data_IF_815835561123
#
_entry.id   IF_815835561123
#
_cell.length_a   1.000
_cell.length_b   1.000
_cell.length_c   1.000
_cell.angle_alpha   90.00
_cell.angle_beta   90.00
_cell.angle_gamma   90.00
#
_symmetry.space_group_name_H-M   'P 1'
#
loop_
_entity.id
_entity.type
_entity.pdbx_description
1 polymer ?
#
# COMPACT_ATOMS: atom_id res chain seq x y z
N UNK A 1 11.20 3.37 -11.56
CA UNK A 1 10.42 2.62 -10.10
C UNK A 1 10.13 0.87 -11.20
N UNK A 2 10.62 0.35 -10.09
CA UNK A 2 10.75 -1.22 -10.13
C UNK A 2 8.66 -1.56 -10.68
N UNK A 3 8.54 -2.86 -11.46
CA UNK A 3 7.08 -3.00 -11.83
C UNK A 3 6.67 -3.52 -10.79
N UNK A 4 5.35 -3.90 -10.12
CA UNK A 4 4.97 -4.71 -9.03
C UNK A 4 5.11 -6.33 -9.64
N UNK A 5 4.89 -6.80 -10.40
CA UNK A 5 5.28 -8.01 -10.61
C UNK A 5 6.61 -8.82 -10.45
N UNK A 6 7.89 -7.69 -10.60
CA UNK A 6 9.13 -8.22 -10.30
C UNK A 6 9.64 -7.99 -8.85
N UNK A 7 8.63 -7.28 -8.49
CA UNK A 7 8.99 -7.01 -6.63
C UNK A 7 8.42 -8.11 -6.14
N UNK A 8 6.88 -8.31 -6.63
CA UNK A 8 6.55 -9.63 -6.03
C UNK A 8 7.39 -10.67 -6.27
N UNK A 9 7.96 -11.24 -6.84
CA UNK A 9 8.78 -12.50 -7.03
C UNK A 9 10.22 -12.36 -6.06
N UNK A 10 10.41 -11.65 -5.76
CA UNK A 10 11.91 -11.39 -4.76
C UNK A 10 11.30 -10.86 -3.31
N UNK A 11 10.46 -10.62 -3.02
CA UNK A 11 10.22 -10.32 -1.48
C UNK A 11 9.65 -11.53 -0.40
N UNK A 12 10.04 -11.46 0.53
CA UNK A 12 9.96 -12.27 1.38
C UNK A 12 8.41 -12.34 2.02
N UNK A 13 8.43 -13.08 3.02
CA UNK A 13 7.41 -12.58 3.62
C UNK A 13 7.35 -11.58 4.95
N UNK A 14 8.61 -12.04 5.35
CA UNK A 14 8.99 -10.72 6.53
C UNK A 14 8.49 -8.81 6.04
N UNK A 15 9.27 -9.09 4.89
CA UNK A 15 9.21 -7.72 3.89
C UNK A 15 8.25 -7.65 2.78
N UNK A 16 7.18 -8.51 2.77
CA UNK A 16 6.03 -8.23 2.36
C UNK A 16 4.90 -7.68 3.87
N UNK A 17 5.44 -7.87 5.21
CA UNK A 17 4.92 -7.31 5.94
C UNK A 17 5.20 -6.20 6.71
N UNK A 18 6.36 -5.85 6.45
CA UNK A 18 7.15 -4.73 7.03
C UNK A 18 6.10 -3.32 5.68
N UNK A 19 6.56 -3.95 4.88
CA UNK A 19 5.92 -3.17 3.27
C UNK A 19 4.19 -3.37 3.67
N UNK A 20 3.42 -3.75 3.90
CA UNK A 20 2.33 -3.79 3.82
C UNK A 20 2.08 -3.15 5.35
N UNK A 21 3.13 -2.64 6.51
CA UNK A 21 2.51 -1.60 7.48
C UNK A 21 2.61 -0.27 6.75
N UNK A 22 2.84 0.00 5.98
CA UNK A 22 3.07 1.24 4.80
C UNK A 22 2.04 1.69 4.25
N UNK A 23 0.79 0.76 4.35
CA UNK A 23 -0.30 1.05 3.60
C UNK A 23 -0.96 2.45 4.22
N UNK A 24 -1.33 3.32 3.98
CA UNK A 24 -1.54 4.47 3.79
C UNK A 24 -0.96 5.98 4.50
N UNK A 25 0.61 5.59 3.79
CA UNK A 25 1.69 6.72 3.63
C UNK A 25 2.04 6.72 2.25
N UNK A 26 1.84 8.15 2.53
CA UNK A 26 1.93 9.51 0.79
C UNK A 26 3.17 8.72 0.35
N UNK A 27 4.39 8.43 1.51
CA UNK A 27 5.86 9.00 1.04
C UNK A 27 5.92 7.09 0.98
N UNK A 28 5.43 6.27 0.89
CA UNK A 28 5.31 5.02 0.41
C UNK A 28 5.53 4.27 -0.86
N UNK A 29 6.44 3.99 -0.97
CA UNK A 29 6.88 2.84 -2.46
C UNK A 29 5.71 2.01 -2.82
N UNK A 30 4.80 3.40 -3.82
CA UNK A 30 3.71 2.20 -4.18
C UNK A 30 3.20 0.98 -4.73
N UNK A 31 4.41 0.62 -6.07
CA UNK A 31 4.36 -0.52 -6.23
C UNK A 31 5.54 -1.71 -5.20
N UNK A 32 6.01 -1.65 -4.27
CA UNK A 32 5.96 -2.00 -3.15
C UNK A 32 5.09 -2.45 -2.38
N UNK A 33 4.38 -1.91 -1.75
CA UNK A 33 3.55 -1.69 -0.88
C UNK A 33 2.06 -2.18 -1.76
N UNK A 34 1.81 -2.35 -2.88
CA UNK A 34 1.07 -3.18 -3.77
C UNK A 34 1.38 -4.35 -3.64
N UNK A 35 2.86 -4.84 -4.12
CA UNK A 35 3.24 -5.98 -4.59
C UNK A 35 3.00 -6.84 -2.83
N UNK A 36 3.29 -6.32 -1.86
CA UNK A 36 3.21 -6.89 -0.67
C UNK A 36 1.42 -7.26 -0.29
N UNK A 37 0.72 -6.52 -0.48
CA UNK A 37 -0.57 -6.29 -0.59
C UNK A 37 -1.11 -7.44 -1.70
N UNK A 38 -0.85 -7.89 -2.53
CA UNK A 38 -1.03 -9.17 -3.17
C UNK A 38 -0.55 -10.17 -2.32
N UNK A 39 0.55 -10.20 -2.06
CA UNK A 39 1.12 -11.26 -1.43
C UNK A 39 0.63 -11.54 0.02
N UNK A 40 -0.02 -10.70 0.88
CA UNK A 40 -0.57 -10.94 2.11
C UNK A 40 -2.35 -11.23 1.91
N UNK A 41 -2.92 -10.75 0.87
CA UNK A 41 -4.15 -10.52 0.89
C UNK A 41 -4.06 -11.79 -0.25
N UNK A 42 -3.61 -12.52 -0.90
CA UNK A 42 -3.61 -13.14 -1.90
C UNK A 42 -4.63 -12.92 -3.20
N UNK A 43 -4.89 -11.09 -3.47
CA UNK A 43 -5.42 -10.76 -4.82
C UNK A 43 -5.20 -10.10 -5.70
N UNK A 44 -5.37 -10.28 -6.84
CA UNK A 44 -4.84 -9.34 -7.93
C UNK A 44 -4.39 -8.14 -7.76
N UNK A 45 -3.43 -7.77 -8.74
CA UNK A 45 -2.46 -6.75 -8.25
C UNK A 45 -3.41 -5.48 -9.38
N UNK A 46 -4.73 -5.43 -9.38
CA UNK A 46 -5.64 -4.39 -9.55
C UNK A 46 -6.12 -4.25 -7.99
N UNK A 47 -6.85 -5.26 -7.64
CA UNK A 47 -7.55 -5.05 -6.31
C UNK A 47 -6.50 -4.69 -5.65
N UNK A 48 -5.27 -5.11 -5.01
CA UNK A 48 -4.35 -4.47 -4.58
C UNK A 48 -3.89 -2.98 -4.37
N UNK A 49 -4.25 -2.31 -5.83
CA UNK A 49 -3.82 -1.12 -6.51
C UNK A 49 -4.60 -0.36 -5.66
N UNK A 50 -6.50 -0.71 -5.78
CA UNK A 50 -7.53 -0.27 -5.30
C UNK A 50 -7.63 -0.33 -3.92
N UNK A 51 -6.81 -1.46 -2.72
CA UNK A 51 -6.60 -1.20 -1.69
C UNK A 51 -5.92 -0.05 -1.18
N UNK A 52 -4.56 -0.30 -1.80
CA UNK A 52 -3.70 0.81 -1.28
C UNK A 52 -4.22 2.45 -1.96
N UNK A 53 -5.11 2.75 -2.81
CA UNK A 53 -5.30 3.78 -3.11
C UNK A 53 -6.38 4.26 -1.89
N UNK A 54 -7.31 3.37 -1.80
CA UNK A 54 -8.23 3.52 -0.73
C UNK A 54 -7.35 3.91 0.70
N UNK A 55 -6.85 3.36 0.96
CA UNK A 55 -6.18 3.35 2.53
C UNK A 55 -5.23 4.90 2.47
N UNK A 56 -5.22 5.14 1.15
CA UNK A 56 -4.20 6.31 1.11
C UNK A 56 -5.55 7.84 1.24
N UNK A 57 -5.95 7.65 0.38
CA UNK A 57 -7.28 8.25 0.16
C UNK A 57 -8.14 8.57 1.88
N UNK A 58 -8.20 7.37 2.80
CA UNK A 58 -8.92 7.70 4.09
C UNK A 58 -8.14 8.50 4.75
N UNK A 59 -6.76 8.03 4.83
CA UNK A 59 -5.79 8.95 5.44
C UNK A 59 -5.45 10.09 5.44
N UNK A 60 -5.86 10.75 4.38
CA UNK A 60 -5.61 11.88 3.68
C UNK A 60 -7.30 12.53 3.88
N UNK A 61 -8.29 12.06 3.94
CA UNK A 61 -9.64 12.66 4.65
C UNK A 61 -9.32 13.00 5.54
N UNK A 62 -9.18 12.34 7.03
CA UNK A 62 -8.86 12.18 8.09
C UNK A 62 -7.38 13.09 8.56
N UNK A 63 -7.15 13.47 7.74
CA UNK A 63 -5.77 14.69 7.99
C UNK A 63 -6.77 15.88 8.16
N UNK A 64 -7.52 16.32 6.81
CA UNK A 64 -8.69 16.86 6.26
C UNK A 64 -9.50 17.46 7.73
N UNK A 65 -10.10 16.03 8.03
CA UNK A 65 -11.50 16.53 9.05
C UNK A 65 -10.68 16.87 10.19
N UNK A 66 -9.33 16.73 10.85
CA UNK A 66 -8.48 17.15 11.62
C UNK A 66 -8.40 18.16 11.78
N UNK A 67 -7.56 19.03 10.53
CA UNK A 67 -7.34 20.21 10.52
C UNK A 67 -8.67 21.05 10.64
N UNK A 68 -9.96 21.06 10.08
CA UNK A 68 -10.89 21.30 10.06
C UNK A 68 -11.79 21.77 11.33
N UNK A 69 -11.42 20.91 12.36
CA UNK A 69 -11.81 21.02 13.90
C UNK A 69 -10.73 21.87 14.92
N UNK A 70 -10.08 22.08 14.47
CA UNK A 70 -8.59 23.05 15.19
C UNK A 70 -9.37 24.47 14.93
#
# INVERSE_FOLDING_TARGET
MKRVSDILKTITNEQAAELYGMLGDADAPRNSVVAAVMKIKNVSEEEAQEIFDFNLSMIAQMKSDLELRK
#
